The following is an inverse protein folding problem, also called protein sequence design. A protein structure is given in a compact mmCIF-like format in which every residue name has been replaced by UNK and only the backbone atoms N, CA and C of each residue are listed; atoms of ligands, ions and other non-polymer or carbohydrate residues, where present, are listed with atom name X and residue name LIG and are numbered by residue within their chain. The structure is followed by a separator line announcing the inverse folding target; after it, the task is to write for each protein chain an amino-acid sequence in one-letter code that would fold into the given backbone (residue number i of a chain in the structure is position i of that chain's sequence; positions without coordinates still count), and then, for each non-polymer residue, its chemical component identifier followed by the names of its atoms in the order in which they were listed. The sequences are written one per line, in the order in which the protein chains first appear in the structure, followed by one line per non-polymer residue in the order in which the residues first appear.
data_IF_800814873328
#
_entry.id   IF_800814873328
#
_cell.length_a   1.000
_cell.length_b   1.000
_cell.length_c   1.000
_cell.angle_alpha   90.00
_cell.angle_beta   90.00
_cell.angle_gamma   90.00
#
_symmetry.space_group_name_H-M   'P 1'
#
loop_
_entity.id
_entity.type
_entity.pdbx_description
1 polymer ?
#
# COMPACT_ATOMS: atom_id res chain seq x y z
N UNK A 1 -14.34 -12.11 -21.32
CA UNK A 1 -14.08 -11.84 -19.46
C UNK A 1 -13.62 -10.40 -19.16
N UNK A 2 -13.42 -9.71 -18.43
CA UNK A 2 -13.01 -8.39 -17.89
C UNK A 2 -12.27 -8.75 -17.11
N UNK A 3 -11.14 -7.42 -17.77
CA UNK A 3 -10.31 -6.83 -16.65
C UNK A 3 -10.05 -5.35 -16.12
N UNK A 4 -9.37 -5.13 -15.80
CA UNK A 4 -8.65 -4.16 -14.87
C UNK A 4 -7.44 -4.09 -14.52
N UNK A 5 -7.00 -2.77 -14.73
CA UNK A 5 -5.74 -2.44 -14.36
C UNK A 5 -5.18 -1.82 -12.91
N UNK A 6 -4.45 -2.07 -12.20
CA UNK A 6 -4.18 -1.97 -10.93
C UNK A 6 -2.96 -0.64 -11.13
N UNK A 7 -2.93 0.21 -10.55
CA UNK A 7 -1.57 1.47 -11.10
C UNK A 7 -0.41 1.02 -10.36
N UNK A 8 0.22 1.90 -10.75
CA UNK A 8 1.84 1.42 -9.97
C UNK A 8 2.00 1.80 -8.66
N UNK A 9 2.86 1.64 -8.12
CA UNK A 9 3.82 2.05 -7.23
C UNK A 9 4.84 3.07 -7.72
N UNK A 10 5.11 4.19 -7.37
CA UNK A 10 5.98 4.89 -7.45
C UNK A 10 6.96 5.50 -6.35
N UNK A 11 7.99 5.83 -6.41
CA UNK A 11 9.16 6.50 -5.91
C UNK A 11 8.18 8.26 -5.36
N UNK A 12 8.98 8.93 -5.03
CA UNK A 12 8.89 10.29 -4.40
C UNK A 12 9.28 11.20 -5.90
N UNK A 13 10.49 10.48 -6.71
CA UNK A 13 11.13 10.34 -7.87
C UNK A 13 10.07 10.29 -9.48
N UNK A 14 9.04 10.34 -9.39
CA UNK A 14 8.04 9.45 -10.25
C UNK A 14 8.00 8.46 -10.95
N UNK A 15 9.21 7.63 -10.67
CA UNK A 15 9.41 6.63 -11.27
C UNK A 15 9.34 5.30 -10.66
N UNK A 16 8.83 4.36 -11.23
CA UNK A 16 8.38 3.02 -10.98
C UNK A 16 8.96 2.35 -9.36
N UNK A 17 8.29 2.16 -8.53
CA UNK A 17 9.46 1.84 -6.95
C UNK A 17 10.40 0.53 -7.94
N UNK A 18 11.21 0.60 -7.18
CA UNK A 18 12.61 -0.46 -7.40
C UNK A 18 13.70 -0.31 -5.93
N UNK A 19 14.35 -0.89 -5.84
CA UNK A 19 14.96 -1.42 -4.89
C UNK A 19 16.27 -0.13 -4.32
N UNK A 20 15.97 0.97 -5.31
CA UNK A 20 16.73 1.95 -5.40
C UNK A 20 16.10 2.99 -4.21
N UNK A 21 14.41 2.91 -4.03
CA UNK A 21 13.73 3.74 -2.86
C UNK A 21 14.27 3.18 -1.74
N UNK A 22 15.14 1.93 -1.68
CA UNK A 22 14.85 1.15 -0.24
C UNK A 22 14.64 0.04 -0.43
N UNK A 23 14.09 -1.23 0.54
CA UNK A 23 14.23 -2.44 0.53
C UNK A 23 13.25 -2.35 1.45
N UNK A 24 12.19 -3.15 -0.07
CA UNK A 24 10.84 -2.74 0.29
C UNK A 24 9.79 -4.27 -0.18
N UNK A 25 11.11 -5.41 0.46
CA UNK A 25 10.47 -6.50 0.93
C UNK A 25 9.95 -6.59 2.15
N UNK A 26 8.55 -7.10 2.24
CA UNK A 26 8.20 -7.66 3.62
C UNK A 26 8.73 -8.34 4.48
N UNK A 27 10.09 -9.11 3.97
CA UNK A 27 10.70 -9.82 5.16
C UNK A 27 11.33 -8.43 5.74
N UNK A 28 11.64 -7.82 4.96
CA UNK A 28 13.06 -6.32 5.44
C UNK A 28 11.70 -5.86 6.15
N UNK A 29 10.36 -5.27 5.67
CA UNK A 29 9.67 -4.36 6.57
C UNK A 29 9.15 -5.12 8.02
N UNK A 30 8.80 -6.56 8.04
CA UNK A 30 8.76 -7.79 9.48
C UNK A 30 10.60 -7.06 10.38
N UNK A 31 11.53 -7.58 9.60
CA UNK A 31 12.37 -7.23 9.96
C UNK A 31 12.80 -5.91 11.16
N UNK A 32 12.06 -5.15 10.97
CA UNK A 32 11.84 -3.79 11.08
C UNK A 32 11.53 -3.34 12.32
N UNK A 33 10.15 -4.18 12.54
CA UNK A 33 9.51 -4.59 13.62
C UNK A 33 8.28 -3.75 13.01
N UNK A 34 7.88 -3.59 11.77
CA UNK A 34 6.94 -3.36 11.17
C UNK A 34 5.19 -4.29 11.18
N UNK A 35 4.81 -3.14 12.15
CA UNK A 35 3.17 -4.14 11.91
C UNK A 35 2.45 -4.45 11.08
N UNK A 36 1.73 -5.48 10.73
CA UNK A 36 1.12 -6.13 9.50
C UNK A 36 -0.33 -5.64 9.66
N UNK A 37 -1.02 -5.13 10.24
CA UNK A 37 -1.89 -4.40 10.43
C UNK A 37 -2.00 -3.08 9.73
N UNK A 38 -0.58 -2.36 10.32
CA UNK A 38 -0.35 -1.00 9.64
C UNK A 38 -0.22 -0.58 8.79
N UNK A 39 0.63 -1.70 7.82
CA UNK A 39 1.17 -1.99 6.78
C UNK A 39 -0.02 -2.10 5.74
N UNK A 40 -1.11 -3.27 6.03
CA UNK A 40 -2.43 -3.54 5.31
C UNK A 40 -3.44 -1.92 5.46
N UNK A 41 -3.50 -1.35 6.33
CA UNK A 41 -4.03 -0.79 6.60
C UNK A 41 -3.88 0.84 5.73
N UNK A 42 -2.63 1.04 5.55
CA UNK A 42 -1.76 1.71 4.46
C UNK A 42 -2.32 1.44 3.38
N UNK A 43 -1.91 0.10 2.97
CA UNK A 43 -1.91 -0.57 1.64
C UNK A 43 -3.82 -0.25 1.29
N UNK A 44 -4.33 -0.43 2.10
CA UNK A 44 -6.44 -0.28 1.75
C UNK A 44 -6.24 1.25 1.40
N UNK A 45 -5.73 2.06 1.79
CA UNK A 45 -5.57 3.62 1.80
C UNK A 45 -5.06 4.00 0.31
N UNK A 46 -4.05 3.24 0.34
CA UNK A 46 -3.16 3.56 -1.43
C UNK A 46 -3.62 2.91 -2.37
N UNK A 47 -4.88 1.81 -2.42
CA UNK A 47 -5.59 1.48 -3.18
C UNK A 47 -7.10 2.33 -3.16
N UNK A 48 -7.19 3.13 -2.16
CA UNK A 48 -8.95 3.52 -2.47
C UNK A 48 -9.66 3.13 -1.55
N UNK A 49 -9.48 1.66 -0.97
CA UNK A 49 -10.42 0.74 -0.35
C UNK A 49 -11.05 1.76 1.17
N UNK A 50 -10.21 2.41 1.45
CA UNK A 50 -11.12 3.28 3.04
C UNK A 50 -9.91 4.71 2.76
N UNK A 51 -10.55 5.48 3.15
CA UNK A 51 -10.05 6.68 3.68
C UNK A 51 -9.12 7.50 4.67
N UNK A 52 -8.74 6.16 5.37
CA UNK A 52 -7.47 6.43 6.28
C UNK A 52 -6.42 5.39 6.49
N UNK A 53 -5.58 5.39 6.63
CA UNK A 53 -4.55 4.34 6.84
C UNK A 53 -4.42 3.32 8.14
N UNK A 54 -6.15 3.45 9.03
CA UNK A 54 -5.89 2.87 10.26
C UNK A 54 -5.42 1.49 9.90
N UNK A 55 -4.77 0.50 10.70
CA UNK A 55 -4.38 -0.71 11.08
C UNK A 55 -5.52 -1.45 10.96
N UNK A 56 -5.67 -2.37 9.96
CA UNK A 56 -6.48 -3.91 9.59
C UNK A 56 -6.06 -4.95 9.43
N UNK A 57 -6.84 -6.37 9.58
CA UNK A 57 -6.43 -7.08 9.05
C UNK A 57 -6.99 -7.28 7.72
N UNK A 58 -6.31 -8.08 6.46
CA UNK A 58 -6.77 -8.05 5.24
C UNK A 58 -7.97 -8.80 4.93
N UNK A 59 -8.57 -9.47 6.00
CA UNK A 59 -10.04 -9.82 6.15
C UNK A 59 -11.19 -9.44 6.58
N UNK A 60 -11.03 -8.06 7.11
CA UNK A 60 -11.52 -7.01 7.41
C UNK A 60 -11.98 -6.09 6.39
N UNK A 61 -11.96 -5.81 5.03
CA UNK A 61 -11.54 -5.61 3.41
C UNK A 61 -12.51 -5.94 2.64
N UNK A 62 -12.64 -7.60 3.00
CA UNK A 62 -13.71 -8.67 2.44
C UNK A 62 -15.03 -7.97 1.92
N UNK A 63 -15.75 -7.41 3.08
CA UNK A 63 -16.77 -7.11 2.99
C UNK A 63 -17.12 -5.82 2.36
N UNK A 64 -15.88 -4.65 2.58
CA UNK A 64 -15.53 -3.60 1.66
C UNK A 64 -15.03 -3.54 0.03
N UNK A 65 -14.91 -4.75 -0.16
CA UNK A 65 -14.19 -4.47 -1.19
C UNK A 65 -14.73 -4.68 -2.47
N UNK A 66 -14.87 -3.41 -3.42
CA UNK A 66 -15.76 -3.07 -5.01
C UNK A 66 -14.36 -2.76 -5.56
N UNK A 67 -14.23 -3.32 -6.92
CA UNK A 67 -13.09 -3.11 -7.51
C UNK A 67 -13.25 -1.54 -8.65
N UNK A 68 -14.48 -1.17 -8.24
CA UNK A 68 -15.30 -0.15 -9.19
C UNK A 68 -14.51 1.41 -7.92
N UNK A 69 -14.57 0.82 -6.72
CA UNK A 69 -13.71 2.17 -5.96
C UNK A 69 -12.50 2.30 -6.25
N UNK A 70 -11.75 1.20 -6.17
CA UNK A 70 -10.22 1.33 -6.59
C UNK A 70 -9.63 2.35 -6.97
N UNK A 71 -7.96 3.05 -6.41
CA UNK A 71 -7.64 4.27 -7.31
C UNK A 71 -7.06 3.30 -8.57
N UNK A 72 -7.01 4.41 -9.47
CA UNK A 72 -6.60 4.57 -10.64
C UNK A 72 -5.01 5.69 -10.84
N UNK A 73 -5.07 6.29 -9.55
CA UNK A 73 -3.85 7.29 -9.82
C UNK A 73 -2.61 6.32 -9.09
N UNK A 74 -1.82 6.38 -9.62
CA UNK A 74 -0.17 5.90 -8.56
C UNK A 74 -0.07 6.16 -7.16
N UNK A 75 0.54 5.44 -6.26
CA UNK A 75 0.44 5.54 -5.17
C UNK A 75 1.85 5.56 -5.19
N UNK A 76 1.99 6.44 -4.33
CA UNK A 76 3.92 7.33 -3.74
C UNK A 76 4.10 6.68 -2.78
N UNK A 77 5.37 5.42 -2.69
CA UNK A 77 6.40 5.01 -1.29
C UNK A 77 7.15 6.58 -1.21
N UNK A 78 7.42 6.81 -0.16
CA UNK A 78 8.50 7.55 0.47
C UNK A 78 8.65 7.30 1.53
N UNK A 79 10.24 7.91 2.21
CA UNK A 79 10.25 7.30 3.69
C UNK A 79 9.72 8.17 4.35
N UNK A 80 8.88 9.05 4.30
CA UNK A 80 7.31 9.71 5.31
C UNK A 80 6.41 8.52 5.06
N UNK A 81 5.82 8.00 4.27
CA UNK A 81 5.55 6.49 4.28
C UNK A 81 6.06 5.51 5.14
N UNK A 82 6.80 5.27 4.94
CA UNK A 82 7.56 4.06 5.84
C UNK A 82 7.53 4.71 7.22
N UNK A 83 7.95 5.51 7.54
CA UNK A 83 8.24 6.75 9.43
C UNK A 83 6.82 6.17 10.20
N UNK A 84 5.78 6.31 9.37
CA UNK A 84 4.40 6.03 9.30
C UNK A 84 4.07 4.61 10.02
N UNK A 85 4.96 4.06 9.80
CA UNK A 85 5.20 2.40 9.80
C UNK A 85 5.19 1.89 11.32
N UNK A 86 6.48 2.66 11.24
CA UNK A 86 7.46 2.16 12.61
C UNK A 86 6.18 3.03 14.07
#
# INVERSE_FOLDING_TARGET
PTFAHVPLVVGEDGRRLAKRHGDTRLAELRRQGIDARKLVGMLAASCGLRPTAEPCAAADLLGEFDPARLSRSPSVYSTATLARLL
#
